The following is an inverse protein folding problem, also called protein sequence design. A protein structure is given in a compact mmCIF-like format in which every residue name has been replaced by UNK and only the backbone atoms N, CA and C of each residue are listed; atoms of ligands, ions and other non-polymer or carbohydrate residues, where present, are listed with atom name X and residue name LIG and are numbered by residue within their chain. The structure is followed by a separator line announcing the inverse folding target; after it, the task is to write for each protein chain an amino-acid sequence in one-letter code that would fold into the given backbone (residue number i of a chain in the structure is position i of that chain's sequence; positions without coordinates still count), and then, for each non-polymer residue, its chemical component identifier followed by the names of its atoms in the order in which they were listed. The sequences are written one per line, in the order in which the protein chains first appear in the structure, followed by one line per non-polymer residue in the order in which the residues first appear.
data_IF_279354106698
#
_entry.id   IF_279354106698
#
_cell.length_a   1.000
_cell.length_b   1.000
_cell.length_c   1.000
_cell.angle_alpha   90.00
_cell.angle_beta   90.00
_cell.angle_gamma   90.00
#
_symmetry.space_group_name_H-M   'P 1'
#
loop_
_entity.id
_entity.type
_entity.pdbx_description
1 polymer ?
#
# COMPACT_ATOMS: atom_id res chain seq x y z
N UNK A 1 1.74 -6.83 -8.91
CA UNK A 1 1.05 -6.54 -7.48
C UNK A 1 2.57 -7.12 -6.65
N UNK A 2 2.60 -8.85 -6.92
CA UNK A 2 3.33 -9.57 -6.65
C UNK A 2 4.76 -9.22 -6.49
N UNK A 3 5.21 -8.99 -8.11
CA UNK A 3 6.58 -8.53 -8.31
C UNK A 3 6.90 -7.32 -7.12
N UNK A 4 5.89 -5.85 -7.23
CA UNK A 4 6.12 -5.17 -6.48
C UNK A 4 5.95 -5.77 -4.90
N UNK A 5 5.70 -6.94 -4.36
CA UNK A 5 5.99 -6.96 -2.53
C UNK A 5 7.24 -7.29 -2.35
N UNK A 6 7.70 -8.72 -3.86
CA UNK A 6 8.93 -9.09 -3.68
C UNK A 6 10.18 -8.06 -3.64
N UNK A 7 10.12 -7.04 -4.36
CA UNK A 7 10.91 -5.87 -4.49
C UNK A 7 11.15 -5.42 -3.58
N UNK A 8 9.60 -4.37 -3.21
CA UNK A 8 9.81 -3.56 -1.98
C UNK A 8 10.23 -4.22 -0.19
N UNK A 9 9.20 -5.28 -0.53
CA UNK A 9 9.41 -6.00 0.66
C UNK A 9 11.05 -6.81 1.24
N UNK A 10 11.37 -7.67 0.04
CA UNK A 10 12.01 -8.33 0.17
C UNK A 10 11.78 -9.86 0.74
N UNK A 11 10.40 -9.88 -0.21
CA UNK A 11 9.70 -11.39 -0.02
C UNK A 11 9.82 -11.98 -1.24
N UNK A 12 10.53 -13.40 -1.37
CA UNK A 12 9.49 -14.48 -2.23
C UNK A 12 8.50 -14.12 -2.75
N UNK A 13 8.17 -14.59 -4.45
CA UNK A 13 6.55 -14.13 -4.28
C UNK A 13 5.49 -15.75 -3.66
N UNK A 14 5.82 -16.31 -3.32
CA UNK A 14 5.34 -17.09 -2.93
C UNK A 14 4.98 -16.71 -0.89
N UNK A 15 6.13 -16.03 -0.65
CA UNK A 15 5.75 -15.90 0.63
C UNK A 15 4.68 -14.61 0.12
N UNK A 16 5.02 -13.77 -0.46
CA UNK A 16 3.94 -12.76 -0.79
C UNK A 16 2.88 -13.27 -0.57
N UNK A 17 2.48 -14.49 -1.86
CA UNK A 17 1.22 -15.05 -2.10
C UNK A 17 0.64 -15.47 -0.43
N UNK A 18 1.63 -16.38 0.20
CA UNK A 18 1.19 -16.64 1.34
C UNK A 18 0.45 -15.76 2.12
N UNK A 19 1.47 -14.36 2.52
CA UNK A 19 0.63 -13.49 3.46
C UNK A 19 -0.48 -12.62 2.48
N UNK A 20 -0.50 -12.64 1.69
CA UNK A 20 -2.14 -12.61 1.23
C UNK A 20 -2.78 -13.58 0.97
N UNK A 21 -2.70 -14.46 1.37
CA UNK A 21 -3.88 -15.61 1.39
C UNK A 21 -4.40 -16.04 3.02
N UNK A 22 -3.64 -15.38 4.07
CA UNK A 22 -4.11 -15.27 5.19
C UNK A 22 -5.33 -14.54 5.19
N UNK A 23 -6.67 -14.87 6.32
CA UNK A 23 -7.34 -14.09 6.81
C UNK A 23 -7.00 -12.65 7.35
N UNK A 24 -7.39 -11.56 7.08
CA UNK A 24 -6.92 -10.33 7.84
C UNK A 24 -6.34 -10.25 9.15
N UNK A 25 -7.10 -11.16 10.20
CA UNK A 25 -7.41 -10.69 11.35
C UNK A 25 -6.04 -11.92 11.67
N UNK A 26 -5.75 -12.66 10.89
CA UNK A 26 -4.26 -13.45 10.92
C UNK A 26 -3.34 -13.22 10.30
N UNK A 27 -3.61 -11.74 9.66
CA UNK A 27 -2.28 -10.93 9.12
C UNK A 27 -1.89 -10.27 9.87
N UNK A 28 -2.90 -9.35 10.65
CA UNK A 28 -2.75 -8.56 11.86
C UNK A 28 -1.77 -9.02 12.76
N UNK A 29 -2.29 -9.90 13.44
CA UNK A 29 -1.30 -11.06 14.62
C UNK A 29 -0.41 -11.71 13.98
N UNK A 30 0.12 -11.31 12.64
CA UNK A 30 1.53 -12.38 12.27
C UNK A 30 2.76 -11.67 12.69
N UNK A 31 3.53 -12.87 13.19
CA UNK A 31 4.40 -12.19 13.10
C UNK A 31 5.56 -11.58 12.10
N UNK A 32 5.58 -12.46 11.18
CA UNK A 32 6.02 -11.84 10.02
C UNK A 32 5.70 -10.42 9.31
N UNK A 33 4.09 -10.18 9.64
CA UNK A 33 4.23 -8.88 9.22
C UNK A 33 4.49 -7.48 10.08
N UNK A 34 4.07 -8.34 12.11
CA UNK A 34 5.02 -7.32 12.88
C UNK A 34 6.16 -7.23 12.42
N UNK A 35 7.26 -7.98 11.92
CA UNK A 35 8.82 -8.08 11.30
C UNK A 35 8.74 -7.21 10.65
N UNK A 36 8.21 -7.00 9.56
CA UNK A 36 8.17 -6.65 8.31
C UNK A 36 7.91 -4.75 8.50
N UNK A 37 7.04 -4.67 9.30
CA UNK A 37 7.03 -3.15 9.71
C UNK A 37 8.01 -2.62 10.99
N UNK A 38 8.35 -3.58 11.81
CA UNK A 38 9.26 -3.14 12.95
C UNK A 38 11.10 -3.28 11.46
N UNK A 39 11.12 -3.55 10.48
CA UNK A 39 12.10 -3.25 10.07
C UNK A 39 12.28 -2.10 9.19
N UNK A 40 11.50 -1.00 8.99
CA UNK A 40 11.17 0.41 8.54
C UNK A 40 11.52 0.92 9.26
N UNK A 41 13.01 2.36 8.61
CA UNK A 41 13.30 3.04 8.70
C UNK A 41 12.92 4.00 9.68
N UNK A 42 11.90 4.21 10.45
CA UNK A 42 10.66 4.95 11.04
C UNK A 42 11.52 6.26 11.38
N UNK A 43 12.86 6.31 11.48
CA UNK A 43 13.81 8.14 11.47
C UNK A 43 13.65 8.54 10.50
N UNK A 44 14.52 7.92 9.40
CA UNK A 44 14.68 8.35 7.84
C UNK A 44 13.13 8.85 7.44
N UNK A 45 12.00 8.32 7.39
CA UNK A 45 11.18 8.28 7.07
C UNK A 45 9.93 9.91 7.30
N UNK A 46 10.39 9.51 9.10
CA UNK A 46 10.21 11.23 9.48
C UNK A 46 11.34 12.51 9.25
N UNK A 47 12.34 12.01 9.11
CA UNK A 47 13.15 12.81 8.62
C UNK A 47 13.14 13.54 7.22
N UNK A 48 12.23 12.57 5.97
CA UNK A 48 12.15 13.25 4.91
C UNK A 48 10.66 13.00 4.16
N UNK A 49 9.47 12.85 5.45
CA UNK A 49 8.27 13.56 5.18
C UNK A 49 7.92 14.84 4.19
N UNK A 50 8.92 15.64 4.53
CA UNK A 50 8.65 17.30 3.29
C UNK A 50 9.02 16.67 2.58
N UNK A 51 9.50 15.73 1.96
CA UNK A 51 10.14 15.44 0.82
C UNK A 51 9.30 14.43 -0.04
N UNK A 52 8.35 13.23 0.84
CA UNK A 52 7.49 12.38 0.50
C UNK A 52 6.27 13.55 -0.10
N UNK A 53 6.01 14.43 0.88
CA UNK A 53 4.84 15.30 0.59
C UNK A 53 4.89 15.85 -0.41
N UNK A 54 6.37 16.29 -1.31
CA UNK A 54 6.22 17.14 -2.33
C UNK A 54 6.04 16.19 -3.57
N UNK A 55 6.69 15.04 -3.59
CA UNK A 55 6.65 13.86 -4.15
C UNK A 55 5.20 12.83 -4.24
N UNK A 56 4.11 13.13 -3.46
CA UNK A 56 2.69 13.00 -3.31
C UNK A 56 1.94 13.91 -4.22
N UNK A 57 1.78 14.94 -3.88
CA UNK A 57 1.69 16.16 -3.85
C UNK A 57 1.52 16.76 -5.98
N UNK A 58 2.85 16.10 -6.29
CA UNK A 58 2.83 15.70 -7.59
C UNK A 58 2.74 14.62 -8.48
N UNK A 59 2.11 13.45 -7.79
CA UNK A 59 2.23 12.53 -8.57
C UNK A 59 0.35 11.92 -7.79
N UNK A 60 -0.23 12.08 -7.05
CA UNK A 60 -1.32 11.72 -6.35
C UNK A 60 -2.58 12.11 -6.90
N UNK A 61 -2.52 13.35 -8.04
CA UNK A 61 -3.21 14.69 -8.94
C UNK A 61 -3.60 13.18 -10.52
N UNK A 62 -2.75 12.96 -11.18
CA UNK A 62 -2.39 11.98 -12.28
C UNK A 62 -3.02 10.80 -11.26
N UNK A 63 -2.59 10.45 -10.47
CA UNK A 63 -2.85 8.98 -9.91
C UNK A 63 -4.30 8.97 -9.50
N UNK A 64 -4.77 10.01 -9.11
CA UNK A 64 -6.74 9.98 -8.85
C UNK A 64 -7.35 10.15 -9.91
N UNK A 65 -6.78 10.79 -11.09
CA UNK A 65 -7.55 10.64 -12.43
C UNK A 65 -7.34 9.54 -13.51
N UNK A 66 -6.25 8.72 -13.15
CA UNK A 66 -6.26 7.36 -13.43
C UNK A 66 -6.87 6.21 -13.07
N UNK A 67 -7.31 6.19 -11.53
CA UNK A 67 -8.25 6.06 -10.95
C UNK A 67 -9.60 5.72 -11.52
N UNK A 68 -10.12 6.82 -11.75
CA UNK A 68 -11.36 6.99 -12.34
C UNK A 68 -11.38 6.79 -13.53
N UNK A 69 -10.26 7.29 -14.13
CA UNK A 69 -11.05 7.06 -15.88
C UNK A 69 -10.57 5.54 -16.27
N UNK A 70 -9.43 5.01 -16.03
CA UNK A 70 -9.08 3.18 -16.09
C UNK A 70 -9.67 2.40 -15.16
N UNK A 71 -9.54 2.71 -14.11
CA UNK A 71 -10.34 1.81 -13.16
C UNK A 71 -11.88 2.36 -12.88
N UNK A 72 -12.18 3.43 -13.11
CA UNK A 72 -13.68 3.27 -13.19
C UNK A 72 -14.31 3.58 -11.47
N UNK A 73 -13.30 4.33 -10.82
CA UNK A 73 -12.98 4.73 -9.21
C UNK A 73 -14.16 5.44 -9.25
N UNK A 74 -15.35 6.14 -8.69
CA UNK A 74 -15.51 7.20 -8.18
C UNK A 74 -15.81 7.52 -7.11
N UNK A 75 -15.31 7.53 -6.37
CA UNK A 75 -15.02 7.85 -4.91
C UNK A 75 -13.23 7.84 -4.51
N UNK A 76 -12.77 8.77 -5.16
CA UNK A 76 -10.99 9.04 -5.08
C UNK A 76 -10.49 10.24 -4.05
N UNK A 77 -9.85 10.62 -2.95
CA UNK A 77 -9.94 11.62 -3.14
C UNK A 77 -9.38 12.56 -3.44
N UNK A 78 -10.29 13.85 -2.84
CA UNK A 78 -10.42 15.35 -3.62
C UNK A 78 -8.99 16.06 -3.58
N UNK A 79 -7.71 15.35 -2.68
CA UNK A 79 -6.74 16.25 -2.27
C UNK A 79 -5.22 15.40 -1.72
N UNK A 80 -4.01 15.10 -2.52
CA UNK A 80 -3.37 14.65 -2.01
C UNK A 80 -2.82 14.99 -0.36
N UNK A 81 -3.24 15.81 0.40
CA UNK A 81 -2.88 15.80 1.69
C UNK A 81 -3.67 14.92 2.46
N UNK A 82 -4.72 14.07 2.04
CA UNK A 82 -5.45 12.87 3.08
C UNK A 82 -4.28 11.45 2.53
N UNK A 83 -4.01 11.32 1.59
CA UNK A 83 -3.03 9.81 1.41
C UNK A 83 -1.87 10.64 2.68
N UNK A 84 -1.37 11.58 2.19
CA UNK A 84 0.01 12.09 2.95
C UNK A 84 -0.33 12.01 4.48
N UNK A 85 -1.18 12.71 5.02
CA UNK A 85 -1.58 12.99 6.21
C UNK A 85 -1.65 11.43 6.89
N UNK A 86 -1.93 10.42 6.20
CA UNK A 86 -2.19 8.88 6.68
C UNK A 86 -1.25 7.85 6.62
N UNK A 87 -0.38 8.47 5.76
CA UNK A 87 0.84 7.93 5.75
C UNK A 87 1.58 8.47 7.23
N UNK A 88 1.84 9.80 7.12
CA UNK A 88 2.32 10.12 8.38
C UNK A 88 2.20 9.90 9.90
N UNK A 89 0.63 9.82 9.92
CA UNK A 89 -0.12 9.17 10.87
C UNK A 89 -0.02 7.95 11.11
N UNK A 90 0.60 6.54 10.54
CA UNK A 90 0.72 5.15 10.62
C UNK A 90 2.26 5.56 11.62
N UNK A 91 3.07 6.25 10.41
CA UNK A 91 4.21 6.37 10.77
C UNK A 91 4.85 6.87 12.64
N UNK A 92 3.73 7.83 13.09
CA UNK A 92 3.60 8.16 14.44
C UNK A 92 2.58 7.39 15.21
N UNK A 93 2.12 5.94 14.75
CA UNK A 93 1.43 5.13 15.31
C UNK A 93 0.09 6.05 16.22
N UNK A 94 -0.27 6.84 15.08
CA UNK A 94 -1.75 7.37 15.26
C UNK A 94 -2.81 6.79 14.58
N UNK A 95 -2.46 6.12 13.34
CA UNK A 95 -3.39 5.60 12.46
C UNK A 95 -2.92 3.77 12.74
N UNK A 96 -4.06 3.19 13.01
CA UNK A 96 -4.52 1.53 12.75
C UNK A 96 -4.41 0.92 11.71
N UNK A 97 -3.61 -0.04 11.50
CA UNK A 97 -4.14 -0.92 10.29
C UNK A 97 -5.87 -1.31 9.98
N UNK A 98 -6.51 -1.41 11.20
CA UNK A 98 -7.73 -1.24 11.07
C UNK A 98 -8.70 -0.41 10.40
N UNK A 99 -8.02 0.77 10.84
CA UNK A 99 -8.80 2.30 10.09
C UNK A 99 -8.19 2.04 9.04
N UNK A 100 -7.46 1.76 8.40
CA UNK A 100 -6.53 2.02 7.15
C UNK A 100 -7.39 0.94 6.15
N UNK A 101 -7.64 -0.08 6.76
CA UNK A 101 -8.65 -1.21 5.95
C UNK A 101 -9.98 -0.34 5.59
N UNK A 102 -10.78 -0.34 7.12
CA UNK A 102 -12.04 0.58 6.76
C UNK A 102 -12.03 1.64 5.68
N UNK A 103 -11.19 2.41 5.91
CA UNK A 103 -10.98 3.61 4.90
C UNK A 103 -11.11 3.26 3.02
N UNK A 104 -10.37 2.11 3.15
CA UNK A 104 -10.16 1.42 2.23
C UNK A 104 -11.26 0.32 1.28
N UNK A 105 -12.07 -0.48 1.99
CA UNK A 105 -12.85 -1.22 1.97
C UNK A 105 -13.77 -1.43 0.84
N UNK A 106 -14.11 -0.11 0.44
CA UNK A 106 -14.70 -0.13 -0.47
C UNK A 106 -14.29 0.28 -2.26
N UNK A 107 -12.62 -0.20 -1.91
CA UNK A 107 -12.48 -0.41 -3.51
C UNK A 107 -12.35 -1.88 -4.11
N UNK A 108 -12.67 -1.88 -5.03
CA UNK A 108 -12.30 -3.20 -5.46
C UNK A 108 -11.39 -3.86 -5.65
N UNK A 109 -11.41 -5.34 -5.23
CA UNK A 109 -9.71 -5.87 -4.99
C UNK A 109 -8.52 -5.87 -6.29
N UNK A 110 -9.10 -5.99 -7.23
CA UNK A 110 -9.11 -6.34 -8.68
C UNK A 110 -8.28 -4.75 -9.01
N UNK A 111 -9.14 -3.69 -8.70
CA UNK A 111 -8.72 -2.20 -8.89
C UNK A 111 -7.75 -2.21 -7.99
N UNK A 112 -7.61 -2.05 -6.87
CA UNK A 112 -6.90 -2.17 -6.01
C UNK A 112 -5.14 -2.83 -6.22
N UNK A 113 -5.09 -4.46 -6.44
CA UNK A 113 -4.03 -4.77 -7.00
C UNK A 113 -3.52 -4.68 -8.15
N UNK A 114 -4.20 -4.10 -9.38
CA UNK A 114 -3.76 -2.74 -10.17
C UNK A 114 -3.08 -1.56 -10.20
N UNK A 115 -3.46 -1.35 -8.88
CA UNK A 115 -3.20 0.19 -8.81
C UNK A 115 -2.00 0.44 -7.65
N UNK A 116 -1.93 -0.98 -7.24
CA UNK A 116 -0.37 -1.11 -6.12
C UNK A 116 0.78 -0.88 -6.65
N UNK A 117 1.54 -1.52 -7.89
CA UNK A 117 2.50 -0.86 -8.40
C UNK A 117 2.82 0.81 -8.81
N UNK A 118 1.88 1.35 -9.26
CA UNK A 118 1.45 2.43 -9.39
C UNK A 118 2.15 3.47 -8.16
N UNK A 119 1.00 2.69 -7.44
CA UNK A 119 1.22 3.50 -6.07
C UNK A 119 2.78 3.83 -5.19
N UNK A 120 3.48 2.59 -5.37
CA UNK A 120 4.60 2.52 -4.96
C UNK A 120 5.65 3.39 -5.58
N UNK A 121 5.31 2.63 -7.06
CA UNK A 121 6.01 3.33 -8.06
C UNK A 121 6.44 5.07 -7.63
N UNK A 122 5.28 5.49 -7.46
CA UNK A 122 5.55 7.14 -7.16
C UNK A 122 7.18 7.51 -6.26
N UNK A 123 7.47 6.95 -5.90
CA UNK A 123 8.89 7.02 -5.27
C UNK A 123 10.09 6.61 -6.13
N UNK A 124 9.63 6.49 -7.26
CA UNK A 124 10.83 5.59 -8.21
C UNK A 124 12.27 6.72 -8.77
N UNK A 125 11.75 8.19 -8.73
CA UNK A 125 12.81 9.06 -8.59
C UNK A 125 13.43 9.83 -7.56
N UNK A 126 12.69 8.94 -6.20
CA UNK A 126 13.37 9.92 -5.08
C UNK A 126 14.74 9.43 -5.05
N UNK A 127 15.50 10.65 -4.74
CA UNK A 127 17.22 10.56 -4.38
C UNK A 127 17.21 10.74 -2.88
N UNK A 128 17.95 10.24 -2.19
CA UNK A 128 18.58 9.63 -2.58
C UNK A 128 18.42 7.83 -2.39
N UNK A 129 18.39 6.55 -2.82
CA UNK A 129 18.72 5.75 -2.87
C UNK A 129 17.93 4.89 -1.74
N UNK A 130 18.16 5.02 -0.78
CA UNK A 130 18.26 4.45 0.37
C UNK A 130 16.51 5.26 0.81
N UNK A 131 16.50 6.65 0.30
CA UNK A 131 15.51 6.86 0.73
C UNK A 131 14.48 6.30 -0.16
N UNK A 132 14.27 6.74 -1.20
CA UNK A 132 13.10 5.47 -2.72
C UNK A 132 12.90 4.32 -1.73
N UNK A 133 14.40 3.50 -1.62
CA UNK A 133 13.80 2.36 -1.39
C UNK A 133 12.80 2.22 0.21
N UNK A 134 12.94 2.91 0.86
CA UNK A 134 12.42 2.91 1.88
C UNK A 134 11.30 3.41 2.69
N UNK A 135 10.54 4.40 1.47
CA UNK A 135 8.96 4.67 0.82
C UNK A 135 8.71 3.94 0.11
N UNK A 136 9.26 3.69 -0.71
CA UNK A 136 8.33 2.22 -1.65
C UNK A 136 8.44 0.91 -0.69
N UNK A 137 9.28 0.34 0.56
CA UNK A 137 8.92 -0.25 1.55
C UNK A 137 7.62 -0.12 1.96
N UNK A 138 7.56 1.34 2.75
CA UNK A 138 6.60 1.65 3.41
C UNK A 138 5.14 1.80 2.71
N UNK A 139 5.35 2.13 1.49
CA UNK A 139 4.35 1.95 1.26
C UNK A 139 3.65 0.71 0.41
N UNK A 140 4.23 -0.42 0.30
CA UNK A 140 3.98 -1.75 -0.36
C UNK A 140 3.54 -2.37 1.23
N UNK A 141 4.00 -1.82 2.42
CA UNK A 141 3.38 -2.71 3.43
C UNK A 141 2.32 -2.37 3.82
N UNK A 142 1.58 -0.92 3.69
CA UNK A 142 0.72 -0.59 3.69
C UNK A 142 -0.39 -1.28 2.41
N UNK A 143 0.16 -1.21 1.51
CA UNK A 143 -0.70 -1.83 0.36
C UNK A 143 -1.16 -3.73 0.59
N UNK A 144 -0.06 -3.97 1.17
CA UNK A 144 -0.17 -5.23 1.57
C UNK A 144 -1.05 -5.82 2.73
N UNK A 145 -1.66 -5.27 3.19
CA UNK A 145 -2.52 -5.26 4.01
C UNK A 145 -4.00 -5.06 3.97
N UNK A 146 -3.73 -3.87 3.18
CA UNK A 146 -4.81 -3.58 2.40
C UNK A 146 -5.34 -4.56 1.51
N UNK A 147 -4.57 -5.00 -0.19
CA UNK A 147 -4.44 -6.32 -0.75
C UNK A 147 -5.28 -7.52 0.27
N UNK A 148 -4.64 -7.92 1.00
CA UNK A 148 -5.14 -9.06 2.25
C UNK A 148 -7.17 -8.62 2.46
N UNK A 149 -7.09 -7.77 3.19
CA UNK A 149 -8.39 -7.33 3.27
C UNK A 149 -9.19 -7.42 1.80
N UNK A 150 -8.81 -6.78 0.74
CA UNK A 150 -9.41 -6.53 -0.25
C UNK A 150 -9.99 -8.02 -0.60
N UNK A 151 -8.89 -9.38 -0.49
CA UNK A 151 -9.07 -10.72 -1.33
C UNK A 151 -9.61 -11.47 0.12
N UNK A 152 -9.96 -11.00 1.28
CA UNK A 152 -10.99 -11.36 2.09
C UNK A 152 -12.52 -10.88 1.99
N UNK A 153 -12.98 -10.05 1.30
CA UNK A 153 -14.24 -9.32 0.92
C UNK A 153 -14.33 -9.76 -0.37
N UNK A 154 -13.90 -10.47 -1.01
CA UNK A 154 -14.09 -10.80 -2.07
C UNK A 154 -14.62 -11.98 -2.29
N UNK A 155 -16.11 -12.18 -2.93
CA UNK A 155 -16.64 -13.78 -3.04
C UNK A 155 -15.79 -14.82 -3.62
N UNK A 156 -15.43 -15.63 -3.55
CA UNK A 156 -14.35 -16.60 -3.59
C UNK A 156 -14.52 -16.29 -5.14
N UNK A 157 -13.22 -16.67 -5.61
CA UNK A 157 -13.32 -16.42 -7.37
C UNK A 157 -13.96 -18.36 -7.59
N UNK A 158 -14.95 -17.60 -8.08
CA UNK A 158 -15.68 -19.34 -8.99
C UNK A 158 -14.67 -19.46 -9.61
N UNK A 159 -14.09 -20.60 -9.56
CA UNK A 159 -13.17 -21.24 -11.27
C UNK A 159 -14.61 -21.29 -11.96
N UNK A 160 -14.50 -20.16 -12.99
CA UNK A 160 -15.53 -20.98 -13.78
C UNK A 160 -14.03 -21.68 -14.89
N UNK A 161 -14.67 -22.75 -14.59
CA UNK A 161 -14.07 -23.97 -15.49
C UNK A 161 -15.20 -23.68 -16.69
N UNK A 162 -13.45 -23.62 -18.22
CA UNK A 162 -13.99 -23.00 -19.54
C UNK A 162 -13.20 -24.00 -20.01
#
# INVERSE_FOLDING_TARGET
MLQTFSQSLNLSPDAAEALLSLPLTDLLDSQELAQLLASLDTNLLKESLPTAGAVLAQHLPPFYNWLQNELGIENVPDSPNHTTKWVVGFLQNQESLARLVELHKSIPGDKLERSIPRLVGIFEDVRPVNLKQEWQKAIAALCLVLACAARENQPPRTLVEV
#
